data_IF_562475704332
#
_entry.id   IF_562475704332
#
_cell.length_a   1.000
_cell.length_b   1.000
_cell.length_c   1.000
_cell.angle_alpha   90.00
_cell.angle_beta   90.00
_cell.angle_gamma   90.00
#
_symmetry.space_group_name_H-M   'P 1'
#
loop_
_entity.id
_entity.type
_entity.pdbx_description
1 polymer ?
#
# COMPACT_ATOMS: atom_id res chain seq x y z
N UNK A 1 10.06 -25.66 1.42
CA UNK A 1 9.72 -25.86 -0.15
C UNK A 1 9.70 -23.94 -0.06
N UNK A 2 10.60 -23.21 0.25
CA UNK A 2 11.49 -22.08 0.00
C UNK A 2 13.09 -22.21 -0.16
N UNK A 3 13.62 -22.82 0.24
CA UNK A 3 15.12 -23.27 0.17
C UNK A 3 15.41 -23.83 -0.82
N UNK A 4 14.33 -24.14 -1.72
CA UNK A 4 14.71 -25.66 -2.81
C UNK A 4 14.75 -24.75 -4.07
N UNK A 5 14.48 -23.19 -4.05
CA UNK A 5 14.52 -22.07 -5.43
C UNK A 5 15.93 -22.19 -5.89
N UNK A 6 15.89 -22.09 -6.95
CA UNK A 6 17.47 -21.44 -7.78
C UNK A 6 17.50 -20.20 -7.58
N UNK A 7 16.35 -19.39 -6.47
CA UNK A 7 16.92 -18.28 -6.34
C UNK A 7 17.85 -17.90 -4.84
N UNK A 8 18.78 -17.01 -5.05
CA UNK A 8 19.73 -16.85 -4.42
C UNK A 8 19.58 -16.05 -3.38
N UNK A 9 18.64 -15.91 -1.74
CA UNK A 9 18.18 -14.66 -1.66
C UNK A 9 19.35 -13.92 -1.30
N UNK A 10 19.13 -12.49 -2.06
CA UNK A 10 20.23 -11.28 -1.70
C UNK A 10 19.91 -10.48 -0.25
N UNK A 11 20.25 -10.38 0.53
CA UNK A 11 20.21 -9.68 2.22
C UNK A 11 20.89 -8.30 1.59
N UNK A 12 19.57 -7.39 1.38
CA UNK A 12 20.13 -6.20 1.24
C UNK A 12 20.39 -5.12 2.90
N UNK A 13 21.48 -5.18 2.85
CA UNK A 13 22.11 -4.09 4.51
C UNK A 13 21.60 -2.78 3.51
N UNK A 14 20.70 -2.37 4.12
CA UNK A 14 20.02 -0.48 3.89
C UNK A 14 20.51 0.09 5.07
N UNK A 15 22.05 0.48 5.23
CA UNK A 15 22.39 1.84 5.88
C UNK A 15 21.60 2.77 6.67
N UNK A 16 21.13 2.98 7.61
CA UNK A 16 19.96 4.02 7.92
C UNK A 16 21.28 5.16 7.98
N UNK A 17 21.42 6.16 7.37
CA UNK A 17 21.96 7.44 7.46
C UNK A 17 20.74 8.42 8.20
N UNK A 18 21.37 8.50 9.45
CA UNK A 18 20.88 9.55 10.36
C UNK A 18 20.90 10.57 9.50
N UNK A 19 19.67 11.03 9.06
CA UNK A 19 19.07 12.42 8.71
C UNK A 19 19.91 13.48 9.72
N UNK A 20 20.49 14.06 9.28
CA UNK A 20 20.87 15.39 9.97
C UNK A 20 19.99 16.47 9.76
N UNK A 21 18.85 16.76 11.12
CA UNK A 21 18.25 17.39 10.36
C UNK A 21 17.99 18.89 10.19
N UNK A 22 18.70 19.73 9.00
CA UNK A 22 19.18 20.46 8.54
C UNK A 22 18.61 20.85 7.28
N UNK A 23 17.26 21.13 7.54
CA UNK A 23 16.43 22.26 6.14
C UNK A 23 15.01 22.08 5.96
N UNK A 24 14.28 21.85 6.89
CA UNK A 24 12.98 22.90 6.30
C UNK A 24 12.40 23.41 7.65
N UNK A 25 13.10 24.57 7.99
CA UNK A 25 11.88 25.39 8.74
C UNK A 25 10.82 25.93 8.27
N UNK A 26 9.71 25.27 7.67
CA UNK A 26 8.53 25.66 7.84
C UNK A 26 7.65 24.76 8.19
N UNK A 27 7.05 24.86 9.49
CA UNK A 27 6.52 24.94 10.00
C UNK A 27 4.76 25.33 9.47
N UNK A 28 4.16 24.45 8.55
CA UNK A 28 2.82 24.35 8.22
C UNK A 28 2.94 23.69 9.29
N UNK A 29 1.79 24.09 10.08
CA UNK A 29 0.66 23.47 11.28
C UNK A 29 -0.71 22.81 10.37
N UNK A 30 -0.05 22.21 9.63
CA UNK A 30 -0.84 21.45 8.99
C UNK A 30 -1.43 20.30 10.00
N UNK A 31 -2.52 20.84 10.39
CA UNK A 31 -3.70 20.35 11.45
C UNK A 31 -4.12 19.26 10.79
N UNK A 32 -3.36 17.82 11.07
CA UNK A 32 -3.46 16.49 11.03
C UNK A 32 -5.77 16.31 10.54
N UNK A 33 -5.96 16.71 9.72
CA UNK A 33 -7.14 16.97 9.52
C UNK A 33 -7.48 15.17 9.64
N UNK A 34 -8.24 15.33 10.58
CA UNK A 34 -8.91 13.86 11.10
C UNK A 34 -10.49 13.92 10.23
N UNK A 35 -11.49 13.36 9.76
CA UNK A 35 -12.45 13.06 8.87
C UNK A 35 -13.16 13.62 10.16
N UNK A 36 -13.30 13.94 11.32
CA UNK A 36 -14.19 14.74 12.56
C UNK A 36 -14.24 16.04 12.17
N UNK A 37 -12.89 16.62 12.04
CA UNK A 37 -12.49 17.93 11.89
C UNK A 37 -12.35 18.73 10.77
N UNK A 38 -12.90 17.64 9.70
CA UNK A 38 -12.94 18.24 7.89
C UNK A 38 -14.14 18.71 7.72
N UNK A 39 -14.20 19.61 6.94
CA UNK A 39 -15.19 20.72 6.39
C UNK A 39 -16.23 19.62 5.73
N UNK A 40 -17.55 19.55 5.60
CA UNK A 40 -18.25 18.14 4.79
C UNK A 40 -17.90 18.34 3.95
N UNK A 41 -17.71 19.46 2.50
CA UNK A 41 -17.21 19.30 1.11
C UNK A 41 -15.89 18.15 1.50
N UNK A 42 -14.52 18.60 1.82
CA UNK A 42 -13.49 17.92 2.03
C UNK A 42 -13.56 16.74 2.51
N UNK A 43 -14.49 15.92 3.24
CA UNK A 43 -15.29 15.04 3.88
C UNK A 43 -15.75 14.37 3.09
N UNK A 44 -16.66 14.53 2.02
CA UNK A 44 -17.38 13.62 1.38
C UNK A 44 -16.28 13.26 -0.07
N UNK A 45 -15.41 13.98 0.08
CA UNK A 45 -14.49 13.65 -1.47
C UNK A 45 -13.31 12.89 -0.79
N UNK A 46 -13.16 12.90 0.48
CA UNK A 46 -12.09 12.01 0.69
C UNK A 46 -12.56 10.11 1.45
N UNK A 47 -14.04 10.42 1.70
CA UNK A 47 -14.98 9.09 1.75
C UNK A 47 -15.10 8.52 0.82
N UNK A 48 -15.00 9.15 -0.39
CA UNK A 48 -15.52 9.10 -1.96
C UNK A 48 -14.18 8.24 -2.70
N UNK A 49 -13.17 8.80 -2.23
CA UNK A 49 -11.71 8.56 -2.68
C UNK A 49 -11.28 6.83 -1.83
N UNK A 50 -11.71 7.51 0.00
CA UNK A 50 -11.57 5.93 -0.07
C UNK A 50 -12.04 4.87 -0.01
N UNK A 51 -13.40 4.97 -0.81
CA UNK A 51 -14.13 3.90 -0.98
C UNK A 51 -13.99 3.53 -2.42
N UNK A 52 -13.41 4.03 -3.19
CA UNK A 52 -12.78 3.89 -4.70
C UNK A 52 -11.51 3.17 -4.85
N UNK A 53 -10.29 3.88 -3.81
CA UNK A 53 -9.50 2.52 -3.88
C UNK A 53 -9.62 1.40 -3.01
N UNK A 54 -10.75 1.13 -2.09
CA UNK A 54 -10.39 0.48 -1.54
C UNK A 54 -11.67 -0.93 -2.31
N UNK A 55 -12.20 0.07 -3.42
CA UNK A 55 -12.62 -1.09 -4.18
C UNK A 55 -11.61 -1.42 -5.49
N UNK A 56 -10.81 -0.57 -5.74
CA UNK A 56 -9.45 -1.03 -6.91
C UNK A 56 -8.88 -2.24 -6.46
N UNK A 57 -8.42 -1.76 -4.73
CA UNK A 57 -7.66 -2.73 -4.29
C UNK A 57 -8.02 -4.09 -3.88
N UNK A 58 -9.69 -3.87 -3.48
CA UNK A 58 -10.10 -5.76 -3.62
C UNK A 58 -10.57 -6.39 -5.11
N UNK A 59 -10.74 -5.56 -6.25
CA UNK A 59 -10.87 -6.44 -7.35
C UNK A 59 -9.56 -6.19 -8.25
N UNK A 60 -8.51 -5.72 -7.48
CA UNK A 60 -7.14 -6.34 -7.66
C UNK A 60 -7.04 -7.90 -7.33
N UNK A 61 -6.81 -7.78 -6.29
CA UNK A 61 -7.01 -9.09 -5.12
C UNK A 61 -7.70 -9.98 -5.76
N UNK A 62 -8.80 -9.92 -6.00
CA UNK A 62 -9.75 -10.92 -6.40
C UNK A 62 -9.09 -11.47 -7.49
N UNK A 63 -8.82 -10.55 -8.36
CA UNK A 63 -8.55 -11.20 -9.92
C UNK A 63 -7.37 -11.86 -10.08
N UNK A 64 -6.38 -11.69 -9.05
CA UNK A 64 -5.07 -12.31 -9.00
C UNK A 64 -5.56 -13.55 -8.16
N UNK A 65 -6.21 -13.56 -6.87
CA UNK A 65 -6.80 -14.89 -6.46
C UNK A 65 -7.58 -15.97 -7.48
N UNK A 66 -8.40 -15.21 -8.25
CA UNK A 66 -8.95 -16.10 -9.49
C UNK A 66 -8.07 -16.52 -10.75
N UNK A 67 -7.22 -15.78 -11.18
CA UNK A 67 -6.31 -16.29 -12.14
C UNK A 67 -5.40 -17.30 -11.37
N UNK A 68 -4.49 -17.29 -10.00
CA UNK A 68 -4.17 -18.31 -9.41
C UNK A 68 -4.83 -19.94 -9.05
N UNK A 69 -6.14 -18.98 -8.84
CA UNK A 69 -6.95 -20.42 -8.63
C UNK A 69 -7.21 -21.12 -9.52
N UNK A 70 -7.40 -20.30 -11.20
CA UNK A 70 -7.87 -21.18 -12.80
C UNK A 70 -6.24 -21.73 -12.83
N UNK A 71 -5.09 -21.58 -12.74
CA UNK A 71 -3.82 -22.33 -13.01
C UNK A 71 -3.73 -23.29 -12.25
N UNK A 72 -4.05 -23.43 -10.78
CA UNK A 72 -3.53 -24.53 -10.03
C UNK A 72 -4.44 -25.53 -10.79
N UNK A 73 -5.99 -25.25 -10.67
CA UNK A 73 -6.91 -25.98 -11.38
C UNK A 73 -6.41 -26.99 -12.77
N UNK A 74 -5.91 -25.95 -13.01
CA UNK A 74 -6.25 -26.46 -15.08
C UNK A 74 -4.32 -27.40 -14.71
N UNK A 75 -3.25 -26.86 -13.51
CA UNK A 75 -1.98 -27.71 -13.83
C UNK A 75 -2.35 -29.55 -12.84
N UNK A 76 -3.63 -29.74 -12.35
CA UNK A 76 -4.06 -30.49 -11.23
C UNK A 76 -4.78 -31.85 -11.88
N UNK A 77 -5.41 -31.21 -13.48
CA UNK A 77 -6.18 -32.13 -14.73
C UNK A 77 -5.33 -32.64 -15.29
#
# INVERSE_FOLDING_TARGET
CILSSPYKPTTILVQAIEAANNSLAVSEHTTVETPTNMSPKNKAHFLAEKQAIHLILTGIGDDIYLTVDAFQTAHEM
#
